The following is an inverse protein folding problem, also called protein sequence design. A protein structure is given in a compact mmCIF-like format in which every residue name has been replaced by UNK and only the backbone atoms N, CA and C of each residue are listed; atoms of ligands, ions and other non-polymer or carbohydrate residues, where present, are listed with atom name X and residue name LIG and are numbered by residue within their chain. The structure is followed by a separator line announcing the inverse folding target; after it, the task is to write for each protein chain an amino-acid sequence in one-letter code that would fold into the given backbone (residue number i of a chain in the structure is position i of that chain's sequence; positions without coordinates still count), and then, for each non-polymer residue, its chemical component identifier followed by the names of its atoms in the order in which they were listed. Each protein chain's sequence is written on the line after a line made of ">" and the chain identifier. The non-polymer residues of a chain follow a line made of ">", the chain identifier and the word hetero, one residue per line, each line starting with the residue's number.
data_IF_681139562108
#
_entry.id   IF_681139562108
#
_cell.length_a   1.000
_cell.length_b   1.000
_cell.length_c   1.000
_cell.angle_alpha   90.00
_cell.angle_beta   90.00
_cell.angle_gamma   90.00
#
_symmetry.space_group_name_H-M   'P 1'
#
loop_
_entity.id
_entity.type
_entity.pdbx_description
1 polymer ?
#
# COMPACT_ATOMS: atom_id res chain seq x y z
N UNK A 1 14.15 5.73 21.30
CA UNK A 1 12.93 6.31 21.86
C UNK A 1 11.92 4.61 21.73
N UNK A 2 11.73 4.03 20.37
CA UNK A 2 11.68 2.95 20.04
C UNK A 2 9.79 2.74 19.98
N UNK A 3 9.74 3.61 19.71
CA UNK A 3 7.79 5.03 19.23
C UNK A 3 8.01 4.12 17.85
N UNK A 4 7.24 3.80 17.15
CA UNK A 4 6.96 3.54 16.04
C UNK A 4 6.54 4.61 15.29
N UNK A 5 7.18 4.72 13.84
CA UNK A 5 6.83 6.08 12.92
C UNK A 5 5.29 5.53 11.96
N UNK A 6 5.47 6.35 11.41
CA UNK A 6 4.10 5.67 10.30
C UNK A 6 4.13 4.53 9.37
N UNK A 7 3.05 3.72 9.04
CA UNK A 7 3.40 2.86 7.88
C UNK A 7 2.74 3.65 6.64
N UNK A 8 3.25 3.50 5.51
CA UNK A 8 3.26 3.62 4.34
C UNK A 8 2.80 2.13 3.35
N UNK A 9 1.22 2.38 3.24
CA UNK A 9 0.46 1.29 2.75
C UNK A 9 0.49 1.73 0.61
N UNK A 10 0.66 1.33 0.01
CA UNK A 10 1.05 1.37 -1.26
C UNK A 10 0.13 0.18 -2.40
N UNK A 11 -0.85 0.25 -2.68
CA UNK A 11 -1.23 -0.24 -3.22
C UNK A 11 -0.99 0.01 -5.05
N UNK A 12 -1.15 -1.34 -5.89
CA UNK A 12 -0.23 -1.27 -7.04
C UNK A 12 -1.53 -2.15 -7.99
N UNK A 13 -1.50 -1.52 -8.92
CA UNK A 13 -2.35 -2.68 -10.21
C UNK A 13 -1.11 -2.82 -11.33
N UNK A 14 -1.24 -4.79 -11.55
CA UNK A 14 -0.40 -4.70 -12.21
C UNK A 14 -0.36 -3.97 -13.46
N UNK A 15 -1.52 -3.62 -14.21
CA UNK A 15 -1.41 -4.16 -15.49
C UNK A 15 -1.58 -2.27 -15.84
N UNK A 16 -2.46 -1.69 -15.24
CA UNK A 16 -2.14 0.23 -15.45
C UNK A 16 -1.32 0.47 -14.90
N UNK A 17 -0.58 0.33 -14.03
CA UNK A 17 0.47 0.61 -13.18
C UNK A 17 -0.58 1.58 -12.17
N UNK A 18 -1.60 2.10 -12.19
CA UNK A 18 -2.01 2.84 -11.47
C UNK A 18 -1.78 2.58 -10.29
N UNK A 19 -1.96 3.62 -8.84
CA UNK A 19 -1.14 3.30 -7.57
C UNK A 19 -2.06 4.18 -6.69
N UNK A 20 -2.28 3.70 -5.17
CA UNK A 20 -3.18 4.60 -4.23
C UNK A 20 -1.74 4.34 -2.69
N UNK A 21 -1.40 5.38 -2.45
CA UNK A 21 -0.66 5.20 -1.69
C UNK A 21 -1.36 5.84 -0.51
N UNK A 22 -0.97 5.77 0.95
CA UNK A 22 -1.60 5.71 1.81
C UNK A 22 -1.05 5.25 3.28
N UNK A 23 -1.02 5.78 4.26
CA UNK A 23 -0.73 6.07 5.94
C UNK A 23 -1.35 5.31 6.49
N UNK A 24 -1.00 4.82 7.78
CA UNK A 24 -1.44 4.42 8.91
C UNK A 24 -0.73 4.71 10.49
N UNK A 25 -1.58 4.97 11.74
CA UNK A 25 -0.32 4.99 12.65
C UNK A 25 -0.28 3.45 12.79
N UNK A 26 -0.70 2.31 12.64
CA UNK A 26 -0.62 1.13 13.72
C UNK A 26 -0.95 -0.09 12.47
N UNK A 27 -0.64 -0.73 12.17
CA UNK A 27 -0.55 -2.15 11.16
C UNK A 27 -1.52 -2.89 12.07
N UNK A 28 -2.62 -2.75 12.00
CA UNK A 28 -4.46 -3.64 12.98
C UNK A 28 -5.21 -3.33 12.09
N UNK A 29 -6.31 -4.29 12.03
CA UNK A 29 -7.78 -3.93 11.56
C UNK A 29 -8.38 -2.97 11.69
N UNK A 30 -8.53 -2.23 13.05
CA UNK A 30 -9.02 -0.68 12.99
C UNK A 30 -8.74 0.36 12.21
N UNK A 31 -6.93 0.25 11.78
CA UNK A 31 -6.51 0.98 10.90
C UNK A 31 -6.42 0.47 9.53
N UNK A 32 -6.57 -0.25 9.31
CA UNK A 32 -6.09 -0.57 7.61
C UNK A 32 -7.67 -1.34 6.96
N UNK A 33 -8.53 -1.59 7.57
CA UNK A 33 -10.03 -2.19 7.01
C UNK A 33 -10.20 -0.57 6.07
N UNK A 34 -10.73 0.58 7.08
CA UNK A 34 -10.97 2.16 6.33
C UNK A 34 -10.07 2.24 5.16
N UNK A 35 -8.96 2.32 5.10
CA UNK A 35 -7.75 2.26 4.26
C UNK A 35 -7.86 1.45 2.49
N UNK A 36 -8.40 -0.12 3.10
CA UNK A 36 -8.33 -0.88 1.98
C UNK A 36 -9.67 -0.37 0.97
N UNK A 37 -10.76 -0.69 2.28
CA UNK A 37 -12.33 -0.25 1.35
C UNK A 37 -11.87 0.87 0.73
N UNK A 38 -10.86 1.94 0.82
CA UNK A 38 -10.29 3.54 0.71
C UNK A 38 -10.30 2.94 -0.99
N UNK A 39 -9.35 2.33 -0.84
CA UNK A 39 -8.23 1.91 -1.45
C UNK A 39 -9.18 1.51 -3.04
N UNK A 40 -9.90 0.35 -2.79
CA UNK A 40 -10.42 -0.35 -3.84
C UNK A 40 -11.00 0.85 -4.26
N UNK A 41 -12.41 1.48 -3.49
CA UNK A 41 -13.11 2.43 -4.30
C UNK A 41 -12.52 3.38 -5.17
N UNK A 42 -11.32 4.17 -4.87
CA UNK A 42 -10.41 4.93 -5.30
C UNK A 42 -9.91 4.84 -6.63
N UNK A 43 -9.92 2.86 -6.36
CA UNK A 43 -9.40 2.92 -8.16
C UNK A 43 -10.22 3.34 -9.02
N UNK A 44 -9.69 3.37 -10.33
CA UNK A 44 -10.87 4.18 -11.26
C UNK A 44 -11.48 2.61 -12.49
N UNK A 45 -11.44 1.95 -11.76
CA UNK A 45 -12.20 0.41 -12.29
C UNK A 45 -12.31 -0.62 -11.62
N UNK A 46 -12.78 -1.34 -11.38
CA UNK A 46 -13.83 -2.80 -10.95
C UNK A 46 -12.21 -3.46 -10.60
N UNK A 47 -12.03 -3.36 -9.04
CA UNK A 47 -10.76 -4.27 -8.82
C UNK A 47 -11.26 -5.57 -8.90
N UNK A 48 -10.80 -6.17 -9.63
CA UNK A 48 -11.17 -8.09 -9.66
C UNK A 48 -10.71 -8.92 -8.42
N UNK A 49 -9.50 -8.55 -8.09
CA UNK A 49 -8.67 -9.25 -6.65
C UNK A 49 -7.70 -8.43 -6.16
N UNK A 50 -7.37 -8.69 -5.36
CA UNK A 50 -6.16 -8.22 -4.20
C UNK A 50 -4.91 -9.56 -4.69
N UNK A 51 -3.75 -9.34 -4.72
CA UNK A 51 -2.44 -9.63 -4.32
C UNK A 51 -1.70 -9.51 -3.46
N UNK A 52 -1.70 -10.20 -2.16
CA UNK A 52 -0.43 -9.95 -1.36
C UNK A 52 0.69 -10.43 -1.01
N UNK A 53 1.77 -10.51 -0.71
CA UNK A 53 3.06 -11.05 -0.51
C UNK A 53 3.62 -12.35 -0.66
N UNK A 54 2.42 -13.06 0.19
CA UNK A 54 2.10 -14.10 0.07
C UNK A 54 1.64 -15.38 -1.02
N UNK A 55 1.00 -15.22 -1.92
CA UNK A 55 -0.14 -15.51 -3.11
C UNK A 55 -0.87 -15.91 -2.93
N UNK A 56 -1.93 -15.51 -2.73
CA UNK A 56 -3.07 -15.71 -2.45
C UNK A 56 -4.36 -14.64 -3.53
N UNK A 57 -4.80 -14.80 -3.98
CA UNK A 57 -5.40 -13.89 -5.02
C UNK A 57 -6.83 -13.89 -4.58
N UNK A 58 -8.09 -12.72 -4.11
CA UNK A 58 -8.87 -13.17 -3.38
C UNK A 58 -10.03 -11.71 -4.00
N UNK A 59 -11.45 -12.43 -4.20
CA UNK A 59 -12.37 -11.75 -5.03
C UNK A 59 -12.98 -11.46 -3.75
N UNK A 60 -12.44 -11.03 -2.31
CA UNK A 60 -13.63 -12.38 -1.14
C UNK A 60 -13.95 -10.72 -0.12
N UNK A 61 -15.20 -11.23 0.44
CA UNK A 61 -15.81 -10.51 1.27
C UNK A 61 -15.09 -10.32 3.03
N UNK A 62 -15.48 -8.86 2.63
CA UNK A 62 -14.57 -8.11 4.09
C UNK A 62 -13.07 -8.48 3.80
N UNK A 63 -12.75 -7.75 2.76
CA UNK A 63 -11.22 -7.34 2.14
C UNK A 63 -10.58 -8.62 2.93
N UNK A 64 -10.35 -9.90 2.38
CA UNK A 64 -11.46 -10.93 2.64
C UNK A 64 -10.85 -11.73 4.35
N UNK A 65 -12.17 -11.65 4.89
CA UNK A 65 -11.55 -12.16 6.48
C UNK A 65 -10.82 -11.14 7.07
N UNK A 66 -10.63 -10.31 6.62
CA UNK A 66 -9.25 -9.06 6.70
C UNK A 66 -7.79 -9.19 6.69
N UNK A 67 -7.84 -9.25 5.30
CA UNK A 67 -6.18 -9.45 5.51
C UNK A 67 -5.61 -10.99 5.54
N UNK A 68 -6.55 -11.86 5.57
CA UNK A 68 -7.13 -13.13 6.83
C UNK A 68 -7.11 -12.90 8.34
N UNK A 69 -7.14 -11.55 9.28
CA UNK A 69 -6.35 -11.49 10.40
C UNK A 69 -4.92 -10.68 9.53
N UNK A 70 -4.17 -9.43 9.49
CA UNK A 70 -2.60 -10.06 9.32
C UNK A 70 -1.82 -10.61 10.03
N UNK A 71 -2.34 -12.17 9.97
CA UNK A 71 -2.22 -13.65 9.77
C UNK A 71 -0.76 -13.48 9.84
N UNK A 72 0.07 -13.79 10.59
CA UNK A 72 -0.49 -13.88 12.55
C UNK A 72 0.52 -13.01 13.04
N UNK A 73 0.27 -11.92 13.02
CA UNK A 73 1.24 -10.94 13.68
C UNK A 73 2.55 -10.73 13.52
N UNK A 74 2.89 -11.53 12.10
CA UNK A 74 5.01 -11.27 12.37
C UNK A 74 5.66 -12.49 12.90
N UNK A 75 4.79 -13.48 13.29
CA UNK A 75 5.41 -14.18 13.48
C UNK A 75 6.53 -14.89 12.57
N UNK A 76 7.47 -14.79 13.32
CA UNK A 76 8.92 -15.71 12.68
C UNK A 76 9.91 -16.05 11.63
N UNK A 77 10.99 -15.08 11.23
CA UNK A 77 11.97 -14.90 10.40
C UNK A 77 12.08 -15.81 9.15
N UNK A 78 11.86 -15.90 8.18
CA UNK A 78 12.83 -15.81 7.08
C UNK A 78 12.78 -15.84 5.38
N UNK A 79 13.31 -15.99 4.52
CA UNK A 79 13.50 -15.16 3.17
C UNK A 79 13.02 -16.07 2.23
N UNK A 80 13.32 -15.90 0.70
CA UNK A 80 13.24 -16.24 -0.49
C UNK A 80 11.84 -16.83 -1.36
N UNK A 81 11.20 -15.62 -1.64
CA UNK A 81 11.30 -15.76 -3.12
C UNK A 81 11.26 -14.28 -3.70
N UNK A 82 11.63 -14.17 -4.67
CA UNK A 82 12.01 -12.47 -4.98
C UNK A 82 11.75 -12.03 -6.38
N UNK A 83 10.46 -12.72 -6.82
CA UNK A 83 9.63 -12.21 -8.32
C UNK A 83 8.54 -11.59 -7.85
N UNK A 84 6.97 -12.12 -7.44
CA UNK A 84 5.75 -12.10 -7.38
C UNK A 84 5.69 -10.65 -6.57
N UNK A 85 6.91 -9.52 -6.09
CA UNK A 85 6.33 -8.21 -5.84
C UNK A 85 7.40 -7.08 -5.97
N UNK A 86 8.15 -7.83 -7.51
CA UNK A 86 9.33 -6.67 -7.97
C UNK A 86 8.44 -5.01 -8.50
N UNK A 87 7.34 -5.27 -8.69
CA UNK A 87 6.51 -4.02 -8.86
C UNK A 87 6.64 -3.00 -7.63
N UNK A 88 5.89 -3.51 -6.80
CA UNK A 88 5.35 -2.74 -5.64
C UNK A 88 6.90 -2.47 -5.17
N UNK A 89 7.79 -3.55 -4.67
CA UNK A 89 8.90 -3.18 -4.01
C UNK A 89 9.59 -1.97 -4.98
N UNK A 90 9.37 -1.34 -6.49
CA UNK A 90 10.20 -1.11 -6.80
C UNK A 90 9.39 0.67 -6.75
N UNK A 91 7.90 0.66 -6.83
CA UNK A 91 7.23 1.80 -6.94
C UNK A 91 7.42 1.95 -5.26
N UNK A 92 7.56 1.52 -4.31
CA UNK A 92 8.11 1.99 -2.97
C UNK A 92 9.32 2.73 -2.75
N UNK A 93 10.16 1.95 -3.46
CA UNK A 93 11.62 3.23 -4.04
C UNK A 93 11.84 4.32 -4.48
N UNK A 94 11.11 3.96 -5.87
CA UNK A 94 10.75 4.98 -7.03
C UNK A 94 9.99 6.63 -6.36
N UNK A 95 8.60 6.02 -5.93
CA UNK A 95 7.81 7.44 -5.00
C UNK A 95 7.36 7.01 -4.08
N UNK A 96 6.98 6.06 -3.04
CA UNK A 96 7.00 6.32 -1.93
C UNK A 96 7.80 7.11 -0.71
N UNK A 97 9.49 6.19 -0.79
CA UNK A 97 10.76 6.47 -0.16
C UNK A 97 11.15 8.03 -0.66
N UNK A 98 11.27 8.16 -2.36
CA UNK A 98 11.71 9.27 -3.20
C UNK A 98 10.46 10.56 -2.14
N UNK A 99 9.47 10.27 -2.16
CA UNK A 99 8.62 11.59 -1.83
C UNK A 99 8.61 12.18 -0.36
N UNK A 100 8.25 10.73 0.54
CA UNK A 100 8.32 11.26 1.90
C UNK A 100 9.71 10.57 2.71
N UNK A 101 10.78 10.22 1.89
CA UNK A 101 12.21 10.02 2.59
C UNK A 101 11.75 9.07 3.42
N UNK A 102 12.90 8.14 3.68
CA UNK A 102 13.63 7.18 5.15
C UNK A 102 13.35 8.10 6.59
N UNK A 103 13.26 9.49 6.70
CA UNK A 103 13.22 9.52 8.09
C UNK A 103 11.64 9.25 8.94
N UNK A 104 12.26 8.94 10.15
CA UNK A 104 10.86 8.78 11.35
C UNK A 104 10.23 9.82 11.18
N UNK A 105 8.62 9.53 10.61
CA UNK A 105 7.55 10.40 10.56
C UNK A 105 6.75 9.87 11.97
N UNK A 106 6.42 10.58 13.28
CA UNK A 106 5.76 10.04 14.11
C UNK A 106 3.94 10.45 13.79
N UNK A 107 3.35 8.82 14.25
CA UNK A 107 2.50 8.77 13.84
C UNK A 107 1.13 9.75 14.11
N UNK A 108 1.37 10.94 14.81
CA UNK A 108 0.29 12.14 14.87
C UNK A 108 0.15 12.78 13.76
N UNK A 109 1.25 12.67 12.89
CA UNK A 109 1.19 13.44 11.23
C UNK A 109 0.29 12.28 10.47
N UNK A 110 -0.05 11.11 10.64
CA UNK A 110 -1.03 10.56 9.66
C UNK A 110 -2.14 11.18 8.67
N UNK A 111 -2.88 12.38 9.67
CA UNK A 111 -3.62 13.01 8.93
C UNK A 111 -2.95 14.02 7.72
N UNK A 112 -2.11 14.39 8.00
CA UNK A 112 -1.10 15.40 7.14
C UNK A 112 -0.51 14.73 6.24
N UNK A 113 0.12 13.69 6.33
CA UNK A 113 0.49 12.61 5.30
C UNK A 113 0.03 12.22 4.44
N UNK A 114 -1.82 11.54 5.30
CA UNK A 114 -2.75 11.30 3.79
C UNK A 114 -3.08 12.36 3.41
N UNK A 115 -3.40 13.57 4.04
CA UNK A 115 -3.92 15.10 2.92
C UNK A 115 -2.64 15.15 1.84
N UNK A 116 -1.73 15.08 1.88
CA UNK A 116 -0.93 14.96 0.91
C UNK A 116 -0.51 13.87 -0.18
N UNK A 117 -0.90 12.78 0.20
CA UNK A 117 -1.19 11.33 -0.21
C UNK A 117 -2.26 11.70 -1.51
N UNK A 118 -3.14 11.95 -0.81
CA UNK A 118 -4.62 11.55 -1.50
C UNK A 118 -4.83 13.07 -2.45
N UNK A 119 -4.98 14.31 -2.07
CA UNK A 119 -4.87 14.88 -2.82
C UNK A 119 -3.36 15.52 -3.52
N UNK A 120 -2.70 15.29 -3.54
CA UNK A 120 -1.44 15.69 -4.53
C UNK A 120 -0.29 14.55 -5.10
N UNK A 121 -0.01 13.77 -4.34
CA UNK A 121 1.04 12.72 -4.74
C UNK A 121 0.33 11.51 -5.68
N UNK A 122 -0.90 11.18 -4.90
CA UNK A 122 -1.37 9.93 -5.86
C UNK A 122 -2.12 10.20 -7.44
N UNK A 123 -2.65 11.76 -7.40
CA UNK A 123 -3.23 12.37 -8.69
C UNK A 123 -1.87 12.33 -9.13
N UNK A 124 -0.86 13.07 -8.81
CA UNK A 124 0.42 13.28 -9.79
C UNK A 124 0.93 12.04 -10.44
N UNK A 125 1.16 11.00 -9.56
CA UNK A 125 1.91 10.00 -9.63
C UNK A 125 0.87 9.14 -11.32
N UNK A 126 -0.32 8.94 -11.14
CA UNK A 126 -1.44 8.22 -11.39
C UNK A 126 -1.63 9.21 -13.25
N UNK A 127 -1.67 10.46 -12.50
CA UNK A 127 -1.90 11.14 -14.39
C UNK A 127 -0.96 11.81 -14.97
N UNK A 128 0.03 12.23 -14.18
CA UNK A 128 1.36 12.95 -14.65
C UNK A 128 3.02 12.49 -14.82
N UNK A 129 2.96 11.45 -14.19
CA UNK A 129 3.70 10.51 -14.62
C UNK A 129 4.04 8.59 -13.99
N UNK A 130 2.64 8.07 -14.87
CA UNK A 130 2.49 7.18 -15.61
C UNK A 130 3.83 6.50 -15.38
N UNK A 131 4.44 5.04 -14.64
CA UNK A 131 4.94 4.40 -15.31
C UNK A 131 4.54 3.48 -16.10
N UNK A 132 4.36 2.69 -17.26
CA UNK A 132 4.13 1.75 -18.07
C UNK A 132 5.32 1.08 -18.04
N UNK A 133 5.92 -0.02 -17.65
CA UNK A 133 6.53 -0.79 -18.89
C UNK A 133 6.24 -0.85 -20.38
N UNK A 134 6.99 -0.75 -21.11
CA UNK A 134 6.99 -0.72 -22.70
C UNK A 134 6.73 -2.81 -23.08
N UNK A 135 6.18 -3.32 -23.84
CA UNK A 135 6.40 -4.26 -23.91
C UNK A 135 7.38 -5.10 -24.90
#
# INVERSE_FOLDING_TARGET
>A
DGIKGVYHINAVDEVTQIQIACSVEKISEHYLIPILEMQIRDFPFVVLGFHSDNGSEYINKRVAALLDKLLIELTKSRSRHSNDNALVESKNGSIVRKHLGYMHIPQKWVPLVNEFLMNHLNPYVNYHRPCFFPE
#
